data_IF_810049370114
#
_entry.id   IF_810049370114
#
_cell.length_a   1.000
_cell.length_b   1.000
_cell.length_c   1.000
_cell.angle_alpha   90.00
_cell.angle_beta   90.00
_cell.angle_gamma   90.00
#
_symmetry.space_group_name_H-M   'P 1'
#
loop_
_entity.id
_entity.type
_entity.pdbx_description
1 polymer ?
#
# COMPACT_ATOMS: atom_id res chain seq x y z
N UNK A 1 5.67 11.79 22.22
CA UNK A 1 4.45 11.82 21.45
C UNK A 1 4.48 10.79 19.83
N UNK A 2 5.42 11.85 19.37
CA UNK A 2 5.60 11.43 17.84
C UNK A 2 5.38 10.18 17.07
N UNK A 3 6.16 9.03 17.54
CA UNK A 3 6.61 7.86 17.40
C UNK A 3 5.62 6.58 17.71
N UNK A 4 4.86 6.90 18.47
CA UNK A 4 3.67 6.01 19.03
C UNK A 4 2.53 6.36 17.49
N UNK A 5 2.19 7.45 17.09
CA UNK A 5 1.32 8.06 16.27
C UNK A 5 1.65 7.56 14.71
N UNK A 6 3.16 7.23 14.72
CA UNK A 6 3.80 6.80 13.28
C UNK A 6 3.39 5.68 13.15
N UNK A 7 3.41 4.52 14.20
CA UNK A 7 3.07 3.26 14.28
C UNK A 7 1.73 3.12 13.68
N UNK A 8 0.71 3.87 14.22
CA UNK A 8 -0.25 4.08 14.06
C UNK A 8 -1.19 4.18 12.80
N UNK A 9 -0.45 4.91 12.62
CA UNK A 9 -0.33 5.11 11.17
C UNK A 9 0.34 4.27 9.99
N UNK A 10 1.20 4.16 10.03
CA UNK A 10 1.72 3.16 9.37
C UNK A 10 0.69 1.56 9.85
N UNK A 11 0.86 1.36 10.00
CA UNK A 11 -0.56 0.13 10.72
C UNK A 11 -2.21 0.71 9.62
N UNK A 12 -2.54 1.65 10.21
CA UNK A 12 -3.64 1.93 9.10
C UNK A 12 -3.67 1.84 8.08
N UNK A 13 -2.49 2.23 7.04
CA UNK A 13 -2.22 2.37 6.02
C UNK A 13 -1.69 0.94 5.29
N UNK A 14 -0.88 -0.11 6.06
CA UNK A 14 -0.46 -1.12 5.59
C UNK A 14 -1.44 -1.80 5.68
N UNK A 15 -2.52 -2.53 7.15
CA UNK A 15 -3.34 -2.96 6.87
C UNK A 15 -4.25 -3.23 5.24
N UNK A 16 -4.84 -2.49 5.53
CA UNK A 16 -5.95 -2.55 3.98
C UNK A 16 -5.25 -3.03 2.82
N UNK A 17 -3.25 -2.58 2.90
CA UNK A 17 -2.32 -3.13 1.76
C UNK A 17 -2.38 -4.51 1.74
N UNK A 18 -2.61 -4.97 2.66
CA UNK A 18 -2.55 -6.31 2.76
C UNK A 18 -3.29 -7.83 1.66
N UNK A 19 -4.82 -6.07 1.72
CA UNK A 19 -5.59 -7.17 0.88
C UNK A 19 -5.91 -6.53 -0.69
N UNK A 20 -5.65 -5.35 -0.41
CA UNK A 20 -5.69 -4.54 -1.93
C UNK A 20 -4.19 -5.05 -2.93
N UNK A 21 -3.02 -4.93 -2.14
CA UNK A 21 -2.21 -6.03 -3.12
C UNK A 21 -2.45 -7.01 -3.82
N UNK A 22 -2.31 -8.14 -3.41
CA UNK A 22 -2.96 -9.56 -3.74
C UNK A 22 -4.36 -9.30 -4.61
N UNK A 23 -5.08 -8.25 -4.66
CA UNK A 23 -6.49 -7.99 -5.58
C UNK A 23 -5.17 -7.60 -6.94
N UNK A 24 -4.81 -6.48 -7.09
CA UNK A 24 -3.60 -6.61 -8.50
C UNK A 24 -2.90 -7.29 -8.60
N UNK A 25 -2.55 -8.27 -8.21
CA UNK A 25 -1.71 -9.54 -8.16
C UNK A 25 -0.23 -9.27 -7.90
N UNK A 26 -0.21 -7.87 -6.97
CA UNK A 26 1.23 -7.76 -6.06
C UNK A 26 1.32 -8.31 -5.30
N UNK A 27 2.36 -9.02 -4.67
CA UNK A 27 3.09 -9.77 -3.30
C UNK A 27 2.73 -8.86 -1.86
N UNK A 28 1.42 -9.56 -1.19
CA UNK A 28 1.29 -9.07 0.33
C UNK A 28 2.15 -8.69 1.00
N UNK A 29 3.76 -8.82 0.89
CA UNK A 29 4.66 -8.70 2.08
C UNK A 29 5.55 -7.06 1.27
N UNK A 30 4.44 -6.65 0.30
CA UNK A 30 5.00 -5.17 0.09
C UNK A 30 3.95 -4.52 0.87
N UNK A 31 3.27 -4.52 1.94
CA UNK A 31 2.17 -3.99 2.19
C UNK A 31 3.94 -3.14 3.61
N UNK A 32 4.47 -4.11 3.94
CA UNK A 32 5.23 -3.40 5.22
C UNK A 32 6.20 -2.04 4.32
N UNK A 33 6.47 -2.31 3.02
CA UNK A 33 6.48 -0.67 3.26
C UNK A 33 6.08 0.38 3.16
N UNK A 34 4.65 0.38 3.56
CA UNK A 34 3.85 1.38 3.96
C UNK A 34 4.24 1.89 5.06
N UNK A 35 5.20 1.17 6.25
CA UNK A 35 5.85 2.02 7.11
C UNK A 35 6.53 3.02 6.92
N UNK A 36 7.31 3.38 5.86
CA UNK A 36 7.55 4.47 5.26
C UNK A 36 6.81 5.31 4.30
N UNK A 37 6.65 6.46 4.53
CA UNK A 37 5.90 7.32 4.07
C UNK A 37 5.44 7.62 1.86
N UNK A 38 6.87 7.32 1.79
CA UNK A 38 7.24 7.09 0.25
C UNK A 38 6.98 6.02 0.09
N UNK A 39 7.32 4.92 0.53
CA UNK A 39 6.67 3.44 0.32
C UNK A 39 5.58 3.07 0.37
N UNK A 40 4.81 3.90 0.38
CA UNK A 40 3.02 4.00 0.60
C UNK A 40 2.37 4.84 -0.82
N UNK A 41 3.16 6.07 -1.35
CA UNK A 41 2.98 6.58 -2.26
C UNK A 41 3.16 6.04 -3.78
N UNK A 42 4.90 4.91 -3.87
CA UNK A 42 5.40 3.90 -4.66
C UNK A 42 3.72 2.62 -5.26
N UNK A 43 3.29 2.05 -3.56
CA UNK A 43 2.51 1.12 -4.03
C UNK A 43 1.12 1.76 -4.64
N UNK A 44 0.88 3.05 -3.98
CA UNK A 44 -0.68 3.48 -4.63
C UNK A 44 -0.43 3.94 -6.07
N UNK A 45 1.17 4.31 -6.63
CA UNK A 45 1.20 4.65 -8.26
C UNK A 45 1.35 2.98 -8.50
N UNK A 46 1.95 2.19 -8.57
CA UNK A 46 1.45 0.82 -9.21
C UNK A 46 0.54 0.46 -8.76
N UNK A 47 -0.67 0.24 -7.69
CA UNK A 47 -1.57 0.08 -8.21
C UNK A 47 -3.14 1.04 -8.90
N UNK A 48 -2.43 2.32 -9.08
CA UNK A 48 -3.29 2.64 -10.17
C UNK A 48 -2.73 2.70 -11.54
N UNK A 49 -1.89 2.46 -11.96
CA UNK A 49 -1.04 2.06 -13.27
C UNK A 49 -2.13 0.41 -13.03
N UNK A 50 -2.07 -0.34 -12.35
CA UNK A 50 -2.38 -1.50 -12.26
C UNK A 50 -4.13 -1.76 -12.40
N UNK A 51 -4.75 -0.74 -11.70
CA UNK A 51 -6.28 -0.35 -11.97
C UNK A 51 -6.54 0.11 -13.40
N UNK A 52 -5.48 0.95 -13.85
CA UNK A 52 -5.65 1.69 -15.35
C UNK A 52 -5.72 0.53 -16.29
N UNK A 53 -4.74 -0.81 -16.23
CA UNK A 53 -4.65 -1.68 -16.94
C UNK A 53 -5.76 -2.86 -16.80
N UNK A 54 -6.75 -2.59 -15.93
CA UNK A 54 -8.11 -3.41 -15.61
C UNK A 54 -9.22 -2.72 -16.18
N UNK A 55 -8.99 -1.31 -16.16
CA UNK A 55 -10.61 -0.67 -16.76
C UNK A 55 -10.49 -0.60 -18.64
N UNK A 56 -9.27 -0.89 -18.93
CA UNK A 56 -9.13 -0.97 -20.75
C UNK A 56 -9.43 -2.49 -21.02
N UNK A 57 -9.53 -3.41 -20.19
CA UNK A 57 -9.92 -4.69 -20.60
C UNK A 57 -11.60 -4.96 -20.68
#
# INVERSE_FOLDING_TARGET
MGSFWWIVLSALTAIPMLKLLPFFGVNKYWALACVIPFGTIVLLWVMGMKLNELEKL
#
